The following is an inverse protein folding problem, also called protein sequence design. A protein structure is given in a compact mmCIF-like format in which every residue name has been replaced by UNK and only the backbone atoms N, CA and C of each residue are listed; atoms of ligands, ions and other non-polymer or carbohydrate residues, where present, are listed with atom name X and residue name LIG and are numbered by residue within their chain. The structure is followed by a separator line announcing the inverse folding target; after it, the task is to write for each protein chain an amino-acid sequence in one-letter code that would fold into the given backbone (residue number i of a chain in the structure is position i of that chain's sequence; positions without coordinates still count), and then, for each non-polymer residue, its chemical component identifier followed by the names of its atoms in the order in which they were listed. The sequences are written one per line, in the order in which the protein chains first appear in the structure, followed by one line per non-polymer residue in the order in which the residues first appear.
data_IF_831015733330
#
_entry.id   IF_831015733330
#
_cell.length_a   1.000
_cell.length_b   1.000
_cell.length_c   1.000
_cell.angle_alpha   90.00
_cell.angle_beta   90.00
_cell.angle_gamma   90.00
#
_symmetry.space_group_name_H-M   'P 1'
#
loop_
_entity.id
_entity.type
_entity.pdbx_description
1 polymer ?
#
# COMPACT_ATOMS: atom_id res chain seq x y z
N UNK A 1 -3.26 12.74 -14.39
CA UNK A 1 -4.59 11.92 -13.93
C UNK A 1 -5.53 12.66 -12.73
N UNK A 2 -6.56 12.18 -12.57
CA UNK A 2 -7.36 12.32 -11.47
C UNK A 2 -7.08 10.70 -10.28
N UNK A 3 -6.87 11.63 -8.94
CA UNK A 3 -6.59 10.40 -7.77
C UNK A 3 -7.64 9.59 -8.10
N UNK A 4 -8.50 9.33 -8.02
CA UNK A 4 -9.88 8.66 -7.96
C UNK A 4 -9.52 7.06 -9.33
N UNK A 5 -8.23 7.54 -10.16
CA UNK A 5 -8.46 6.60 -10.98
C UNK A 5 -7.16 6.27 -10.81
N UNK A 6 -6.25 6.77 -9.81
CA UNK A 6 -5.07 6.59 -9.49
C UNK A 6 -5.31 4.98 -8.68
N UNK A 7 -6.03 5.50 -7.51
CA UNK A 7 -7.31 4.75 -6.53
C UNK A 7 -7.88 3.45 -7.34
N UNK A 8 -8.41 3.44 -8.37
CA UNK A 8 -9.16 2.78 -8.86
C UNK A 8 -7.58 1.59 -9.52
N UNK A 9 -7.03 2.04 -10.25
CA UNK A 9 -5.95 1.43 -10.34
C UNK A 9 -5.11 0.23 -9.63
N UNK A 10 -4.73 0.80 -8.58
CA UNK A 10 -4.43 0.02 -7.18
C UNK A 10 -5.40 -0.98 -6.81
N UNK A 11 -7.14 -0.38 -6.44
CA UNK A 11 -8.65 -1.12 -6.46
C UNK A 11 -8.29 -2.34 -7.44
N UNK A 12 -7.98 -2.35 -8.73
CA UNK A 12 -8.50 -3.56 -9.93
C UNK A 12 -7.07 -4.40 -9.37
N UNK A 13 -6.26 -4.08 -8.95
CA UNK A 13 -4.89 -5.66 -8.65
C UNK A 13 -4.86 -5.51 -7.03
N UNK A 14 -5.62 -5.22 -6.42
CA UNK A 14 -6.20 -5.57 -4.95
C UNK A 14 -6.94 -6.45 -4.92
N UNK A 15 -6.78 -8.01 -3.99
CA UNK A 15 -7.97 -8.89 -3.66
C UNK A 15 -9.27 -7.56 -3.26
N UNK A 16 -10.52 -8.62 -4.22
CA UNK A 16 -11.91 -8.18 -3.69
C UNK A 16 -12.00 -6.42 -3.89
N UNK A 17 -11.77 -5.80 -3.73
CA UNK A 17 -11.54 -4.53 -4.44
C UNK A 17 -11.49 -3.37 -3.55
N UNK A 18 -11.49 -3.90 -2.06
CA UNK A 18 -11.15 -3.30 -1.06
C UNK A 18 -10.64 -2.05 -0.85
N UNK A 19 -9.67 -1.47 -1.94
CA UNK A 19 -8.70 -0.36 -1.80
C UNK A 19 -9.13 0.90 -2.38
N UNK A 20 -10.35 0.99 -3.00
CA UNK A 20 -12.25 1.83 -3.73
C UNK A 20 -12.45 2.03 -2.46
N UNK A 21 -13.21 1.01 -1.88
CA UNK A 21 -13.62 0.76 -0.54
C UNK A 21 -13.55 2.08 0.80
N UNK A 22 -11.95 1.45 0.99
CA UNK A 22 -11.26 2.36 2.01
C UNK A 22 -10.97 3.66 1.81
N UNK A 23 -10.77 3.94 0.05
CA UNK A 23 -10.72 5.45 0.31
C UNK A 23 -12.11 6.37 0.19
N UNK A 24 -13.40 5.56 -0.35
CA UNK A 24 -14.68 6.49 -0.65
C UNK A 24 -15.24 6.39 0.84
N UNK A 25 -15.09 5.47 1.62
CA UNK A 25 -15.46 5.39 2.83
C UNK A 25 -14.71 5.53 4.37
N UNK A 26 -13.61 5.37 4.26
CA UNK A 26 -12.81 5.43 5.11
C UNK A 26 -12.41 4.48 6.05
N UNK A 27 -13.05 3.19 5.52
CA UNK A 27 -13.52 2.21 6.17
C UNK A 27 -12.64 1.17 4.84
N UNK A 28 -12.26 -0.29 4.72
CA UNK A 28 -11.91 -1.42 4.36
C UNK A 28 -12.02 -2.27 5.23
N UNK A 29 -13.59 -3.23 5.10
CA UNK A 29 -14.25 -4.32 5.90
C UNK A 29 -13.26 -4.90 6.91
N UNK A 30 -12.80 -4.56 7.85
CA UNK A 30 -11.15 -5.27 8.78
C UNK A 30 -9.92 -5.26 7.71
N UNK A 31 -10.04 -4.46 6.53
CA UNK A 31 -8.96 -4.99 5.45
C UNK A 31 -7.95 -3.24 5.93
N UNK A 32 -7.20 -3.53 6.73
CA UNK A 32 -6.10 -2.55 7.27
C UNK A 32 -5.21 -2.77 5.99
N UNK A 33 -4.87 -3.39 5.33
CA UNK A 33 -3.73 -2.86 4.26
C UNK A 33 -4.18 -2.38 3.25
N UNK A 34 -6.00 -2.80 2.61
CA UNK A 34 -6.20 -1.75 1.66
C UNK A 34 -6.29 -0.24 2.51
N UNK A 35 -6.59 0.09 3.41
CA UNK A 35 -6.51 1.52 4.18
C UNK A 35 -5.43 2.28 4.15
N UNK A 36 -4.18 1.13 4.23
CA UNK A 36 -3.17 1.84 4.52
C UNK A 36 -2.81 2.55 2.77
N UNK A 37 -3.02 1.40 1.82
CA UNK A 37 -2.68 1.68 0.29
C UNK A 37 -3.83 2.76 0.03
N UNK A 38 -4.75 2.86 0.60
CA UNK A 38 -5.69 3.99 -0.07
C UNK A 38 -4.98 5.14 0.08
N UNK A 39 -4.60 5.05 1.56
CA UNK A 39 -4.25 6.61 2.29
C UNK A 39 -2.69 6.70 1.53
N UNK A 40 -1.77 6.17 1.40
CA UNK A 40 -0.49 6.43 1.29
C UNK A 40 -0.30 6.99 -0.08
N UNK A 41 -1.47 6.28 -1.02
CA UNK A 41 -1.80 7.19 -2.94
C UNK A 41 -1.91 8.21 -2.60
N UNK A 42 -3.45 8.70 -1.57
CA UNK A 42 -3.87 9.90 -1.78
C UNK A 42 -2.78 11.10 -0.92
N UNK A 43 -2.20 10.53 -0.04
CA UNK A 43 -1.18 11.26 0.63
C UNK A 43 -0.29 11.90 -0.09
N UNK A 44 0.45 10.90 -1.22
CA UNK A 44 1.57 11.64 -2.09
C UNK A 44 1.18 11.74 -3.27
N UNK A 45 0.22 11.86 -3.24
CA UNK A 45 -0.74 12.75 -4.92
C UNK A 45 -0.92 13.63 -4.97
N UNK A 46 0.38 14.58 -5.72
CA UNK A 46 0.32 15.73 -6.51
C UNK A 46 -0.23 16.36 -7.67
N UNK A 47 -1.45 16.94 -7.35
CA UNK A 47 -2.27 18.12 -8.41
C UNK A 47 -1.56 18.42 -8.98
N UNK A 48 -1.08 18.34 -10.28
CA UNK A 48 -0.18 19.30 -11.40
C UNK A 48 0.67 17.85 -12.30
N UNK A 49 1.10 17.65 -11.32
CA UNK A 49 2.49 16.28 -12.04
C UNK A 49 1.71 15.76 -13.19
N UNK A 50 2.31 15.27 -14.04
CA UNK A 50 2.11 13.70 -15.11
C UNK A 50 1.44 12.95 -14.81
N UNK A 51 1.24 12.17 -15.65
CA UNK A 51 0.53 10.84 -15.00
C UNK A 51 1.34 9.61 -14.83
N UNK A 52 2.48 9.86 -15.78
CA UNK A 52 3.50 8.88 -15.61
C UNK A 52 4.45 9.45 -14.00
N UNK A 53 4.78 10.73 -13.55
CA UNK A 53 5.42 10.93 -12.53
C UNK A 53 4.39 10.73 -11.09
N UNK A 54 2.84 10.61 -11.40
CA UNK A 54 2.02 10.38 -10.41
C UNK A 54 1.98 8.57 -10.25
N UNK A 55 2.02 8.12 -11.34
CA UNK A 55 2.50 6.38 -11.13
C UNK A 55 3.66 5.86 -10.60
N UNK A 56 4.90 6.65 -10.86
CA UNK A 56 6.12 6.54 -10.26
C UNK A 56 6.03 7.08 -8.57
N UNK A 57 5.56 7.76 -8.45
CA UNK A 57 5.32 8.59 -7.07
C UNK A 57 4.89 7.12 -6.18
N UNK A 58 3.20 6.80 -6.41
CA UNK A 58 2.88 5.89 -5.60
C UNK A 58 3.62 4.22 -5.81
N UNK A 59 4.28 4.15 -6.87
CA UNK A 59 5.01 2.90 -7.17
C UNK A 59 6.05 2.75 -6.13
N UNK A 60 7.02 4.03 -5.78
CA UNK A 60 8.07 4.24 -4.88
C UNK A 60 7.30 4.38 -3.34
N UNK A 61 6.11 4.68 -2.63
CA UNK A 61 5.56 4.84 -1.81
C UNK A 61 5.33 3.15 -1.55
N UNK A 62 4.97 2.83 -2.20
CA UNK A 62 4.44 0.98 -1.71
C UNK A 62 6.14 0.44 -1.83
N UNK A 63 6.62 0.63 -2.85
CA UNK A 63 8.23 -0.21 -2.86
C UNK A 63 8.63 -0.25 -1.46
N UNK A 64 8.53 1.26 -0.49
CA UNK A 64 8.97 1.56 0.32
C UNK A 64 8.38 0.68 1.55
N UNK A 65 6.98 0.97 1.59
CA UNK A 65 6.36 -0.08 2.31
C UNK A 65 6.57 -1.39 2.13
N UNK A 66 6.84 -2.00 1.32
CA UNK A 66 7.45 -3.47 1.27
C UNK A 66 8.48 -3.71 1.28
N UNK A 67 9.98 -2.86 1.85
CA UNK A 67 11.19 -3.04 2.04
C UNK A 67 10.60 -2.68 3.57
N UNK A 68 9.92 -2.32 4.20
CA UNK A 68 9.87 -2.11 5.72
C UNK A 68 9.29 -3.05 6.06
N UNK A 69 8.11 -3.89 5.44
CA UNK A 69 7.31 -5.35 5.85
C UNK A 69 8.16 -6.24 5.64
N UNK A 70 9.31 -6.57 5.12
CA UNK A 70 10.38 -7.32 4.45
C UNK A 70 11.13 -7.00 5.98
N UNK A 71 12.04 -6.21 5.99
CA UNK A 71 12.78 -6.01 7.24
C UNK A 71 11.99 -6.37 8.78
N UNK A 72 10.62 -6.43 9.22
CA UNK A 72 10.27 -6.64 10.10
C UNK A 72 10.25 -8.36 9.55
N UNK A 73 9.53 -8.81 8.81
CA UNK A 73 9.44 -10.78 8.62
C UNK A 73 11.06 -11.18 8.64
N UNK A 74 12.20 -10.52 8.53
CA UNK A 74 13.23 -11.07 8.40
C UNK A 74 13.68 -11.28 10.23
N UNK A 75 13.39 -10.08 10.50
CA UNK A 75 13.39 -9.93 12.09
C UNK A 75 13.12 -11.13 12.98
N UNK A 76 11.55 -11.17 12.61
CA UNK A 76 10.98 -12.21 13.08
C UNK A 76 11.27 -13.79 12.77
N UNK A 77 11.43 -14.09 11.56
CA UNK A 77 12.12 -15.18 11.10
C UNK A 77 13.42 -15.37 11.88
N UNK A 78 14.55 -14.70 11.99
CA UNK A 78 15.65 -14.74 12.81
C UNK A 78 15.13 -14.91 14.30
N UNK A 79 13.97 -14.66 14.78
CA UNK A 79 13.63 -14.94 16.31
C UNK A 79 13.42 -16.53 16.21
N UNK A 80 12.57 -16.52 15.51
CA UNK A 80 11.83 -18.12 15.55
C UNK A 80 12.97 -19.15 15.30
N UNK A 81 14.04 -19.09 14.52
CA UNK A 81 15.46 -19.83 14.04
C UNK A 81 15.89 -19.95 15.05
N UNK A 82 16.02 -18.47 16.76
CA UNK A 82 17.01 -19.11 17.90
C UNK A 82 15.93 -19.52 18.83
N UNK A 83 14.60 -19.81 18.83
CA UNK A 83 13.42 -20.48 19.36
C UNK A 83 13.83 -21.78 19.23
N UNK A 84 13.95 -22.31 18.03
CA UNK A 84 14.07 -23.53 17.69
C UNK A 84 15.31 -24.55 17.98
N UNK A 85 16.57 -23.49 18.57
CA UNK A 85 17.70 -24.05 18.44
C UNK A 85 17.82 -23.93 20.17
N UNK A 86 17.19 -23.51 20.84
CA UNK A 86 17.70 -23.35 22.00
C UNK A 86 16.33 -24.81 22.91
#
# INVERSE_FOLDING_TARGET
MRLSTLIRIASDSYPDGAVLDAHERGEAAGDTLALFIAREIAETFEPGQTTAEQLVRAIQVLEKAQAEIGAVLSGLRRRLEKEERS
#
